data_IF_004826355756
#
_entry.id   IF_004826355756
#
_cell.length_a   1.000
_cell.length_b   1.000
_cell.length_c   1.000
_cell.angle_alpha   90.00
_cell.angle_beta   90.00
_cell.angle_gamma   90.00
#
_symmetry.space_group_name_H-M   'P 1'
#
loop_
_entity.id
_entity.type
_entity.pdbx_description
1 polymer ?
#
# COMPACT_ATOMS: atom_id res chain seq x y z
N UNK A 1 -29.45 -0.90 22.09
CA UNK A 1 -29.30 -0.16 22.03
C UNK A 1 -28.69 0.83 23.23
N UNK A 2 -27.18 1.20 23.23
CA UNK A 2 -26.54 1.75 24.50
C UNK A 2 -26.88 3.29 24.14
N UNK A 3 -27.32 3.89 25.37
CA UNK A 3 -28.15 5.27 25.31
C UNK A 3 -26.21 5.87 24.59
N UNK A 4 -26.46 7.03 23.73
CA UNK A 4 -25.67 8.04 23.51
C UNK A 4 -25.12 8.44 24.53
N UNK A 5 -24.01 8.73 25.13
CA UNK A 5 -22.92 9.24 26.69
C UNK A 5 -21.98 10.23 25.41
N UNK A 6 -22.00 11.50 25.52
CA UNK A 6 -20.95 12.45 24.64
C UNK A 6 -19.42 12.46 25.35
N UNK A 7 -18.46 12.07 24.58
CA UNK A 7 -17.08 12.34 24.96
C UNK A 7 -16.83 13.22 26.39
N UNK A 8 -15.84 12.92 27.47
CA UNK A 8 -15.55 13.78 28.29
C UNK A 8 -14.18 14.21 28.10
N UNK A 9 -14.15 15.49 28.48
CA UNK A 9 -13.09 15.80 28.51
C UNK A 9 -11.93 16.21 26.88
N UNK A 10 -11.16 17.08 27.06
CA UNK A 10 -10.40 17.27 25.49
C UNK A 10 -9.88 15.77 25.10
N UNK A 11 -9.39 15.27 25.52
CA UNK A 11 -8.93 13.69 24.79
C UNK A 11 -9.95 13.24 24.26
N UNK A 12 -10.78 12.71 24.91
CA UNK A 12 -11.84 11.66 24.07
C UNK A 12 -12.71 13.03 23.01
N UNK A 13 -12.55 14.28 23.07
CA UNK A 13 -13.21 15.09 22.01
C UNK A 13 -12.71 14.93 21.20
N UNK A 14 -11.62 15.21 21.22
CA UNK A 14 -10.54 15.26 20.09
C UNK A 14 -10.02 13.86 19.64
N UNK A 15 -10.47 13.02 20.00
CA UNK A 15 -9.93 11.93 19.45
C UNK A 15 -11.70 11.40 18.81
N UNK A 16 -12.95 11.46 19.09
CA UNK A 16 -14.01 11.61 19.21
C UNK A 16 -14.05 12.24 17.31
N UNK A 17 -13.60 13.63 17.69
CA UNK A 17 -13.75 14.17 15.88
C UNK A 17 -13.15 13.57 15.10
N UNK A 18 -11.57 12.98 15.48
CA UNK A 18 -10.76 12.06 14.54
C UNK A 18 -11.43 11.13 14.28
N UNK A 19 -12.20 10.25 15.09
CA UNK A 19 -13.19 9.11 14.63
C UNK A 19 -14.19 9.39 13.65
N UNK A 20 -15.11 10.63 13.80
CA UNK A 20 -16.02 11.12 13.19
C UNK A 20 -15.81 11.23 11.65
N UNK A 21 -14.68 11.95 11.58
CA UNK A 21 -13.52 12.09 10.19
C UNK A 21 -13.78 11.13 9.47
N UNK A 22 -12.63 10.25 10.11
CA UNK A 22 -12.16 8.87 9.22
C UNK A 22 -13.22 8.01 9.09
N UNK A 23 -14.63 7.58 9.90
CA UNK A 23 -15.34 6.80 10.09
C UNK A 23 -16.62 7.45 9.10
N UNK A 24 -16.51 8.89 9.15
CA UNK A 24 -18.14 9.65 8.29
C UNK A 24 -19.02 9.16 8.91
N UNK A 25 -19.25 9.67 10.55
CA UNK A 25 -19.97 9.46 11.32
C UNK A 25 -20.34 10.76 12.25
N UNK A 26 -21.27 11.20 12.14
CA UNK A 26 -21.52 13.06 12.74
C UNK A 26 -21.28 12.60 14.72
N UNK A 27 -21.99 11.49 14.97
CA UNK A 27 -21.56 11.47 16.70
C UNK A 27 -21.05 10.64 17.00
N UNK A 28 -20.05 10.54 17.74
CA UNK A 28 -19.30 9.39 18.29
C UNK A 28 -19.34 9.27 19.80
N UNK A 29 -19.86 8.65 20.74
CA UNK A 29 -20.27 8.79 22.08
C UNK A 29 -19.15 7.85 22.70
N UNK A 30 -18.89 8.19 24.13
CA UNK A 30 -17.90 7.89 24.31
C UNK A 30 -17.34 5.95 24.91
N UNK A 31 -18.73 5.34 24.75
CA UNK A 31 -19.06 4.04 24.65
C UNK A 31 -19.32 3.36 23.72
N UNK A 32 -18.91 3.91 22.35
CA UNK A 32 -18.88 3.17 21.32
C UNK A 32 -17.66 3.10 20.65
N UNK A 33 -17.92 1.56 19.68
CA UNK A 33 -16.71 0.58 19.66
C UNK A 33 -16.12 0.54 18.40
N UNK A 34 -14.99 1.88 18.18
CA UNK A 34 -14.07 1.87 16.59
C UNK A 34 -14.97 0.59 15.25
N UNK A 35 -14.90 -0.68 16.05
CA UNK A 35 -14.54 -1.71 14.71
C UNK A 35 -16.77 -2.20 14.61
N UNK A 36 -17.54 -1.69 15.67
CA UNK A 36 -18.98 -1.95 15.66
C UNK A 36 -19.13 -0.53 14.40
N UNK A 37 -18.33 0.67 14.81
CA UNK A 37 -18.60 1.96 14.12
C UNK A 37 -18.51 1.90 12.39
N UNK A 38 -17.76 0.82 11.71
CA UNK A 38 -16.98 0.35 10.72
C UNK A 38 -15.67 0.61 10.30
N UNK A 39 -15.03 0.70 11.92
CA UNK A 39 -13.66 0.87 11.45
C UNK A 39 -12.86 -0.42 11.30
N UNK A 40 -11.59 -0.21 10.55
CA UNK A 40 -10.92 -1.41 9.89
C UNK A 40 -9.63 -1.06 10.43
N UNK A 41 -8.65 -2.25 10.57
CA UNK A 41 -7.42 -2.05 10.56
C UNK A 41 -6.57 -0.75 10.04
N UNK A 42 -6.84 -0.49 8.93
CA UNK A 42 -6.28 0.56 7.78
C UNK A 42 -6.92 1.82 8.21
N UNK A 43 -7.82 2.09 9.08
CA UNK A 43 -8.42 3.43 9.52
C UNK A 43 -7.91 3.52 11.05
N UNK A 44 -7.42 2.11 11.41
CA UNK A 44 -7.06 2.85 12.87
C UNK A 44 -5.29 3.03 12.78
N UNK A 45 -4.67 2.56 11.36
CA UNK A 45 -3.59 3.56 10.97
C UNK A 45 -3.31 4.96 11.09
N UNK A 46 -4.62 5.31 10.16
CA UNK A 46 -4.98 7.04 10.26
C UNK A 46 -5.73 7.43 11.80
N UNK A 47 -5.97 6.40 12.08
CA UNK A 47 -6.11 7.23 13.61
C UNK A 47 -4.95 7.43 14.45
N UNK A 48 -4.58 6.77 14.41
CA UNK A 48 -2.81 7.25 15.43
C UNK A 48 -1.90 7.70 14.54
N UNK A 49 -1.99 8.17 13.05
CA UNK A 49 -1.24 8.91 12.64
C UNK A 49 -2.07 10.76 13.40
N UNK A 50 -2.99 10.40 13.03
CA UNK A 50 -3.95 11.82 13.51
C UNK A 50 -3.91 12.15 14.71
N UNK A 51 -3.83 11.11 15.58
CA UNK A 51 -3.57 11.66 16.83
C UNK A 51 -2.01 11.85 17.27
N UNK A 52 -0.74 11.11 16.25
CA UNK A 52 0.18 11.61 16.60
C UNK A 52 -0.03 13.32 16.25
N UNK A 53 -0.51 13.66 14.92
CA UNK A 53 -0.15 14.91 14.52
C UNK A 53 -1.00 15.95 15.40
N UNK A 54 -2.04 16.07 16.03
CA UNK A 54 -2.76 16.57 16.69
C UNK A 54 -2.70 16.85 18.00
N UNK A 55 -2.42 15.54 19.11
CA UNK A 55 -2.05 15.22 20.01
C UNK A 55 -0.61 15.01 20.55
N UNK A 56 0.17 15.21 19.80
CA UNK A 56 1.72 14.92 19.90
C UNK A 56 2.24 13.85 20.47
N UNK A 57 1.20 12.22 20.50
CA UNK A 57 1.67 11.74 20.77
C UNK A 57 1.83 10.28 20.67
N UNK A 58 3.00 9.57 20.39
CA UNK A 58 3.48 8.03 20.07
C UNK A 58 2.01 6.78 20.19
N UNK A 59 1.61 6.55 19.46
CA UNK A 59 0.63 5.58 19.64
C UNK A 59 0.79 4.21 18.60
N UNK A 60 0.79 3.15 19.33
CA UNK A 60 0.81 1.76 18.13
C UNK A 60 -0.75 2.01 17.33
N UNK A 61 -1.01 1.94 16.23
CA UNK A 61 -2.05 1.49 15.12
C UNK A 61 -3.35 0.08 16.02
N UNK A 62 -1.71 -0.66 16.73
CA UNK A 62 -2.90 -1.68 17.63
C UNK A 62 -3.48 -1.47 18.63
N UNK A 63 -3.39 -0.54 19.14
CA UNK A 63 -4.04 0.17 20.38
C UNK A 63 -5.89 0.02 19.92
N UNK A 64 -6.35 0.42 18.77
CA UNK A 64 -7.69 0.33 18.81
C UNK A 64 -8.14 -1.20 18.41
N UNK A 65 -7.54 -1.92 18.55
CA UNK A 65 -7.50 -3.55 19.36
C UNK A 65 -7.59 -3.69 20.37
N UNK A 66 -6.28 -2.80 21.07
CA UNK A 66 -6.59 -3.31 22.93
C UNK A 66 -7.69 -2.08 23.83
N UNK A 67 -7.61 -1.19 23.26
CA UNK A 67 -8.83 0.01 23.72
C UNK A 67 -10.00 0.48 22.61
N UNK A 68 -11.34 -0.80 22.59
CA UNK A 68 -11.45 -0.38 21.55
C UNK A 68 -12.57 0.61 21.41
N UNK A 69 -13.03 0.83 22.54
CA UNK A 69 -14.34 1.94 22.98
C UNK A 69 -13.53 3.30 22.97
N UNK A 70 -13.89 4.78 22.74
CA UNK A 70 -13.71 5.61 22.60
C UNK A 70 -13.32 6.34 24.30
N UNK A 71 -13.83 5.75 24.87
CA UNK A 71 -13.10 6.14 26.21
C UNK A 71 -11.88 5.16 27.10
N UNK A 72 -11.54 4.08 26.66
CA UNK A 72 -10.36 3.22 26.87
C UNK A 72 -9.28 3.90 25.83
N UNK A 73 -9.64 3.39 24.84
CA UNK A 73 -9.21 4.73 24.15
C UNK A 73 -8.08 6.01 23.88
N UNK A 74 -9.01 6.99 24.67
CA UNK A 74 -9.09 8.08 25.12
C UNK A 74 -8.04 8.16 26.82
N UNK A 75 -8.45 7.31 27.07
CA UNK A 75 -7.82 6.57 28.92
C UNK A 75 -6.05 6.10 28.59
N UNK A 76 -5.90 5.28 27.57
CA UNK A 76 -4.72 4.76 26.65
C UNK A 76 -4.22 6.09 26.28
N UNK A 77 -4.09 6.60 25.76
CA UNK A 77 -3.70 8.15 25.11
C UNK A 77 -2.78 8.98 26.23
N UNK A 78 -3.79 9.40 27.15
CA UNK A 78 -3.59 10.09 28.07
C UNK A 78 -2.28 9.33 29.01
N UNK A 79 -2.61 8.47 29.21
CA UNK A 79 -1.03 7.95 29.98
C UNK A 79 0.06 7.76 28.95
N UNK A 80 0.12 8.13 27.86
CA UNK A 80 0.71 8.29 26.54
C UNK A 80 1.78 10.25 27.10
N UNK A 81 2.77 10.36 27.88
CA UNK A 81 3.92 11.41 27.45
C UNK A 81 3.81 12.15 26.49
N UNK A 82 3.54 13.12 25.92
CA UNK A 82 3.89 14.13 24.67
C UNK A 82 5.24 14.07 24.85
N UNK A 83 5.80 13.27 22.86
CA UNK A 83 6.70 13.18 23.06
C UNK A 83 6.88 14.42 21.86
N UNK A 84 7.94 15.42 21.82
CA UNK A 84 8.06 16.36 21.64
C UNK A 84 8.53 16.30 20.11
N UNK A 85 9.21 15.18 19.86
CA UNK A 85 9.67 15.07 18.22
C UNK A 85 9.49 13.58 17.43
N UNK A 86 8.25 13.53 16.98
CA UNK A 86 8.55 12.36 15.79
C UNK A 86 9.60 13.19 14.79
N UNK A 87 10.68 11.62 15.14
CA UNK A 87 11.70 11.39 14.43
C UNK A 87 11.29 11.54 12.93
N UNK A 88 12.01 12.42 11.94
CA UNK A 88 11.39 12.58 10.81
C UNK A 88 12.26 11.38 10.35
N UNK A 89 11.61 10.51 9.25
CA UNK A 89 12.58 9.89 8.89
C UNK A 89 13.24 10.79 7.79
N UNK A 90 14.84 10.15 7.86
CA UNK A 90 15.55 11.39 7.21
C UNK A 90 15.42 10.21 5.56
N UNK A 91 15.71 11.37 4.96
CA UNK A 91 15.31 11.22 2.94
C UNK A 91 16.93 10.43 3.02
N UNK A 92 16.79 9.50 2.25
CA UNK A 92 18.35 8.80 2.19
C UNK A 92 18.46 9.65 0.72
N UNK A 93 20.22 9.85 0.71
CA UNK A 93 20.70 9.42 -0.60
C UNK A 93 20.84 8.53 -1.70
N UNK A 94 19.95 8.86 -3.23
CA UNK A 94 19.80 8.44 -3.51
C UNK A 94 21.18 7.82 -4.79
N UNK A 95 22.04 8.50 -4.84
CA UNK A 95 23.44 8.24 -5.23
C UNK A 95 24.17 7.13 -4.50
N UNK A 96 24.08 6.57 -3.71
CA UNK A 96 24.66 5.40 -2.93
C UNK A 96 24.16 4.40 -2.95
N UNK A 97 24.51 3.29 -3.46
CA UNK A 97 23.48 1.96 -2.89
C UNK A 97 23.15 2.15 -2.19
N UNK A 98 21.59 1.49 -2.19
CA UNK A 98 21.04 1.62 -1.25
C UNK A 98 20.65 -0.08 -1.14
N UNK A 99 20.72 -1.05 0.15
CA UNK A 99 20.64 -1.96 0.63
C UNK A 99 19.77 -2.44 0.64
N UNK A 100 19.33 -3.84 -0.26
CA UNK A 100 17.96 -4.06 -0.09
C UNK A 100 17.38 -4.98 1.31
N UNK A 101 15.84 -4.65 1.63
CA UNK A 101 15.52 -5.09 2.84
C UNK A 101 16.15 -6.50 3.18
N UNK A 102 15.55 -7.12 4.66
CA UNK A 102 15.92 -8.43 4.48
C UNK A 102 14.62 -9.37 3.72
N UNK A 103 13.44 -8.56 3.75
CA UNK A 103 12.12 -9.55 2.88
C UNK A 103 12.93 -9.36 1.25
N UNK A 104 13.08 -8.54 0.69
CA UNK A 104 14.19 -8.17 -0.60
C UNK A 104 14.70 -9.06 -0.72
N UNK A 105 16.18 -9.07 -0.29
CA UNK A 105 17.47 -10.04 -0.12
C UNK A 105 16.95 -11.70 0.03
N UNK A 106 16.13 -11.89 0.47
CA UNK A 106 15.29 -13.17 0.68
C UNK A 106 14.33 -13.28 -1.06
N UNK A 107 14.01 -12.58 -1.25
CA UNK A 107 13.32 -12.26 -2.62
C UNK A 107 14.44 -12.51 -3.66
N UNK A 108 15.39 -11.56 -3.31
CA UNK A 108 16.17 -12.01 -4.62
C UNK A 108 17.04 -13.28 -4.52
N UNK A 109 17.36 -13.87 -3.48
CA UNK A 109 18.25 -15.14 -3.54
C UNK A 109 17.37 -15.98 -3.99
N UNK A 110 15.67 -16.00 -3.43
CA UNK A 110 15.16 -17.18 -4.26
C UNK A 110 14.97 -16.87 -5.88
N UNK A 111 15.05 -16.01 -6.43
CA UNK A 111 15.26 -15.60 -7.58
C UNK A 111 16.04 -15.74 -8.71
N UNK A 112 17.51 -16.17 -7.60
CA UNK A 112 18.28 -16.51 -8.64
C UNK A 112 18.45 -18.13 -8.68
N UNK A 113 17.42 -18.66 -8.14
CA UNK A 113 16.94 -20.42 -8.18
C UNK A 113 16.80 -20.65 -9.30
N UNK A 114 16.72 -21.71 -9.54
CA UNK A 114 16.25 -22.54 -10.89
C UNK A 114 14.65 -22.77 -11.19
N UNK A 115 13.85 -22.78 -12.16
CA UNK A 115 12.51 -23.53 -11.10
C UNK A 115 11.20 -22.50 -10.33
N UNK A 116 12.19 -21.19 -10.17
CA UNK A 116 11.27 -20.66 -9.15
C UNK A 116 10.84 -18.98 -9.55
N UNK A 117 11.29 -18.84 -10.81
CA UNK A 117 11.60 -16.93 -11.14
C UNK A 117 10.59 -16.36 -11.20
N UNK A 118 9.33 -17.45 -11.23
CA UNK A 118 8.13 -16.70 -11.19
C UNK A 118 6.94 -16.75 -9.67
N UNK A 119 7.67 -18.12 -8.75
CA UNK A 119 6.93 -18.17 -7.65
C UNK A 119 6.31 -16.41 -6.95
N UNK A 120 6.93 -15.73 -6.97
CA UNK A 120 6.82 -14.18 -6.29
C UNK A 120 6.10 -13.11 -7.44
N UNK A 121 5.73 -13.51 -8.58
CA UNK A 121 4.76 -13.41 -10.05
C UNK A 121 3.35 -12.78 -8.36
N UNK A 122 3.14 -11.60 -8.69
CA UNK A 122 1.52 -11.10 -8.66
C UNK A 122 0.41 -10.57 -10.01
N UNK A 123 -0.24 -11.63 -10.26
CA UNK A 123 -0.69 -11.46 -11.47
C UNK A 123 -1.85 -10.52 -11.27
N UNK A 124 -2.52 -9.67 -12.09
CA UNK A 124 -3.96 -8.84 -11.77
C UNK A 124 -4.68 -9.08 -13.20
N UNK A 125 -5.61 -9.62 -13.35
CA UNK A 125 -6.46 -9.38 -14.39
C UNK A 125 -7.70 -8.59 -13.76
N UNK A 126 -8.42 -7.40 -14.88
CA UNK A 126 -9.29 -6.84 -14.94
C UNK A 126 -9.99 -6.66 -16.05
N UNK A 127 -11.15 -6.90 -16.12
CA UNK A 127 -11.89 -6.88 -17.12
C UNK A 127 -12.60 -5.18 -17.46
N UNK A 128 -12.61 -4.45 -17.97
CA UNK A 128 -13.33 -3.21 -18.31
C UNK A 128 -14.17 -3.25 -19.29
N UNK A 129 -15.47 -3.02 -18.95
CA UNK A 129 -16.42 -2.53 -19.79
C UNK A 129 -16.42 -1.00 -20.10
N UNK A 130 -17.11 -0.84 -21.41
CA UNK A 130 -17.45 0.33 -21.94
C UNK A 130 -16.76 1.27 -22.43
N UNK A 131 -16.68 2.43 -22.90
CA UNK A 131 -15.52 3.50 -24.11
C UNK A 131 -14.55 3.52 -22.54
N UNK A 132 -13.55 2.56 -23.13
CA UNK A 132 -12.16 2.74 -22.34
C UNK A 132 -11.20 4.27 -23.05
N UNK A 133 -10.93 4.74 -22.44
CA UNK A 133 -9.98 6.07 -22.96
C UNK A 133 -8.53 5.38 -22.74
N UNK A 134 -7.83 4.77 -23.53
CA UNK A 134 -6.41 3.83 -23.98
C UNK A 134 -5.22 4.95 -22.94
N UNK A 135 -5.57 6.25 -24.04
CA UNK A 135 -4.30 7.37 -23.63
C UNK A 135 -4.26 7.53 -22.43
N UNK A 136 -5.79 8.09 -21.80
CA UNK A 136 -5.88 8.28 -20.00
C UNK A 136 -5.55 7.43 -19.31
N UNK A 137 -5.72 5.89 -19.99
CA UNK A 137 -5.14 4.46 -19.06
C UNK A 137 -3.55 4.54 -19.13
N UNK A 138 -2.89 5.41 -19.72
CA UNK A 138 -1.51 5.06 -19.91
C UNK A 138 -0.82 5.89 -19.42
N UNK A 139 -1.04 7.21 -19.46
CA UNK A 139 -0.75 8.23 -19.27
C UNK A 139 -1.16 8.01 -17.13
N UNK A 140 -1.71 7.76 -16.83
CA UNK A 140 -2.11 7.00 -15.45
C UNK A 140 -1.15 5.88 -14.84
N UNK A 141 -0.98 5.20 -15.83
CA UNK A 141 0.37 3.85 -15.33
C UNK A 141 1.62 4.85 -14.98
N UNK A 142 1.96 5.39 -16.50
CA UNK A 142 3.22 6.30 -16.37
C UNK A 142 3.07 7.31 -15.32
N UNK A 143 2.57 7.79 -14.85
CA UNK A 143 2.41 8.60 -13.35
C UNK A 143 2.48 7.49 -12.57
N UNK A 144 1.85 6.40 -12.17
CA UNK A 144 2.29 5.42 -11.71
C UNK A 144 3.92 5.10 -11.20
N UNK A 145 4.26 4.62 -12.14
CA UNK A 145 5.43 4.65 -12.30
C UNK A 145 6.44 5.70 -11.58
N UNK A 146 6.40 6.97 -12.52
CA UNK A 146 7.08 8.01 -11.86
C UNK A 146 6.83 8.75 -10.03
N UNK A 147 5.43 8.32 -9.73
CA UNK A 147 4.94 8.68 -8.76
C UNK A 147 6.30 7.59 -7.61
N UNK A 148 6.20 6.23 -8.03
CA UNK A 148 6.07 5.12 -7.04
C UNK A 148 7.64 4.70 -7.31
N UNK A 149 9.10 4.85 -6.69
CA UNK A 149 10.24 4.49 -6.95
C UNK A 149 10.13 2.95 -6.49
N UNK A 150 9.10 2.56 -5.93
CA UNK A 150 8.98 1.05 -5.76
C UNK A 150 8.90 0.86 -7.24
N UNK A 151 7.94 0.65 -8.04
CA UNK A 151 7.48 0.31 -9.38
C UNK A 151 8.61 0.32 -10.37
N UNK A 152 10.23 1.40 -10.49
CA UNK A 152 10.70 1.11 -10.48
C UNK A 152 12.35 0.79 -10.22
N UNK A 153 12.63 0.12 -9.27
CA UNK A 153 13.24 -0.16 -8.41
C UNK A 153 14.03 -1.64 -8.66
N UNK A 154 15.55 -1.87 -9.29
CA UNK A 154 15.88 -3.16 -9.56
C UNK A 154 16.51 -3.54 -8.65
N UNK A 155 17.39 -4.92 -8.85
CA UNK A 155 18.73 -5.22 -7.81
C UNK A 155 19.38 -5.40 -8.33
N UNK A 156 20.77 -5.01 -7.69
CA UNK A 156 22.20 -5.35 -8.39
C UNK A 156 22.74 -6.48 -7.42
N UNK A 157 24.02 -7.03 -7.57
CA UNK A 157 24.33 -7.80 -6.80
C UNK A 157 26.09 -7.04 -6.42
N UNK A 158 26.12 -6.34 -5.04
CA UNK A 158 27.45 -6.13 -5.17
C UNK A 158 27.90 -7.10 -4.03
N UNK A 159 29.19 -7.99 -4.26
CA UNK A 159 30.01 -8.70 -3.54
C UNK A 159 28.82 -9.82 -2.92
N UNK A 160 28.06 -10.06 -3.71
CA UNK A 160 27.04 -11.52 -3.42
C UNK A 160 25.85 -10.84 -2.35
N UNK A 161 25.69 -9.58 -1.87
CA UNK A 161 24.61 -8.68 -1.06
C UNK A 161 23.74 -7.76 -2.38
N UNK A 162 22.45 -8.42 -1.92
CA UNK A 162 21.65 -7.70 -3.01
C UNK A 162 21.26 -5.93 -2.53
N UNK A 163 21.64 -5.05 -3.67
CA UNK A 163 21.68 -3.82 -3.36
C UNK A 163 20.62 -3.23 -4.59
N UNK A 164 19.39 -2.52 -3.91
CA UNK A 164 18.49 -1.79 -4.76
C UNK A 164 19.09 -0.71 -5.35
N UNK A 165 18.95 -0.26 -6.69
CA UNK A 165 18.77 0.70 -7.96
C UNK A 165 17.45 1.03 -8.17
N UNK A 166 17.22 2.36 -7.81
CA UNK A 166 15.97 3.50 -8.51
C UNK A 166 16.67 3.98 -9.64
N UNK A 167 15.79 3.38 -10.81
CA UNK A 167 15.65 4.22 -11.76
C UNK A 167 15.04 5.51 -11.84
N UNK A 168 15.32 6.26 -13.28
CA UNK A 168 14.74 7.19 -13.72
C UNK A 168 13.44 6.70 -14.09
N UNK A 169 12.51 7.62 -14.08
CA UNK A 169 10.72 7.32 -14.56
C UNK A 169 11.33 7.28 -15.86
N UNK A 170 10.32 5.73 -16.72
CA UNK A 170 10.40 5.34 -17.38
C UNK A 170 8.61 5.36 -17.93
N UNK A 171 8.31 4.97 -19.29
CA UNK A 171 6.94 4.68 -19.48
C UNK A 171 6.86 3.26 -19.10
N UNK A 172 5.32 3.03 -18.68
CA UNK A 172 5.05 1.83 -18.02
C UNK A 172 5.35 1.05 -19.54
N UNK A 173 5.60 -0.02 -19.35
CA UNK A 173 5.61 -1.33 -19.90
C UNK A 173 4.02 -1.92 -20.59
N UNK A 174 3.51 -1.36 -20.99
CA UNK A 174 2.10 -1.65 -21.52
C UNK A 174 2.27 -2.32 -22.81
N UNK A 175 1.54 -3.29 -23.26
CA UNK A 175 1.42 -4.11 -24.34
C UNK A 175 0.20 -4.33 -24.54
N UNK A 176 0.23 -3.72 -26.65
CA UNK A 176 -1.31 -3.80 -26.64
C UNK A 176 -1.69 -4.59 -27.79
N UNK A 177 -2.44 -5.50 -27.63
CA UNK A 177 -3.04 -6.33 -28.53
C UNK A 177 -4.84 -6.71 -28.94
N UNK A 178 -4.80 -6.26 -30.46
CA UNK A 178 -6.67 -6.07 -31.05
C UNK A 178 -6.84 -7.60 -31.03
N UNK A 179 -7.49 -8.03 -30.27
CA UNK A 179 -8.21 -9.39 -30.51
C UNK A 179 -9.92 -8.43 -31.58
N UNK A 180 -10.28 -7.86 -31.82
CA UNK A 180 -11.57 -7.38 -32.08
C UNK A 180 -12.04 -7.87 -33.62
N UNK A 181 -11.17 -8.31 -34.19
CA UNK A 181 -11.03 -8.85 -35.51
C UNK A 181 -11.00 -10.70 -35.89
N UNK A 182 -11.09 -10.93 -34.37
CA UNK A 182 -11.49 -12.83 -33.85
C UNK A 182 -13.17 -12.64 -33.48
N UNK A 183 -13.23 -14.19 -33.83
CA UNK A 183 -14.47 -14.48 -33.50
C UNK A 183 -14.38 -15.02 -32.10
N UNK A 184 -15.74 -15.04 -31.11
CA UNK A 184 -15.75 -15.22 -30.17
C UNK A 184 -15.10 -16.31 -28.80
N UNK A 185 -14.91 -17.93 -29.82
CA UNK A 185 -13.79 -18.65 -29.63
C UNK A 185 -12.39 -18.54 -29.79
N UNK A 186 -11.63 -18.15 -30.74
CA UNK A 186 -10.33 -17.38 -31.01
C UNK A 186 -10.55 -16.33 -30.03
N UNK A 187 -11.07 -16.00 -30.06
CA UNK A 187 -10.76 -14.61 -29.37
C UNK A 187 -10.12 -15.11 -27.84
N UNK A 188 -11.20 -15.91 -27.39
CA UNK A 188 -11.03 -16.78 -25.57
C UNK A 188 -9.54 -17.14 -25.67
N UNK A 189 -9.55 -18.29 -26.67
CA UNK A 189 -8.31 -18.71 -26.66
C UNK A 189 -7.13 -18.26 -27.02
N UNK A 190 -7.06 -17.21 -27.26
CA UNK A 190 -5.82 -15.93 -27.88
C UNK A 190 -6.25 -15.07 -26.73
N UNK A 191 -7.11 -14.76 -25.69
CA UNK A 191 -6.64 -14.18 -24.67
C UNK A 191 -6.31 -15.11 -23.39
N UNK A 192 -6.60 -16.09 -23.33
CA UNK A 192 -6.02 -17.28 -22.34
C UNK A 192 -4.49 -17.66 -22.66
N UNK A 193 -4.39 -17.29 -24.00
CA UNK A 193 -2.49 -17.75 -24.23
C UNK A 193 -1.79 -16.38 -23.85
N UNK A 194 -2.47 -15.06 -24.11
CA UNK A 194 -1.76 -14.30 -23.97
C UNK A 194 -1.40 -13.85 -22.00
N UNK A 195 -2.93 -13.97 -21.60
CA UNK A 195 -2.47 -14.64 -20.12
C UNK A 195 -1.84 -15.52 -18.90
N UNK A 196 -1.46 -16.48 -19.88
CA UNK A 196 -0.90 -17.83 -19.46
C UNK A 196 1.02 -17.18 -19.78
N UNK A 197 1.30 -16.79 -20.76
CA UNK A 197 2.27 -16.02 -21.21
C UNK A 197 3.00 -14.78 -20.27
N UNK A 198 2.13 -14.03 -19.75
CA UNK A 198 2.34 -13.06 -19.39
C UNK A 198 2.62 -13.61 -17.80
N UNK A 199 1.42 -14.35 -17.27
CA UNK A 199 1.72 -14.93 -15.97
C UNK A 199 3.10 -15.23 -16.02
N UNK A 200 3.42 -16.19 -16.88
CA UNK A 200 5.07 -16.96 -16.27
C UNK A 200 6.20 -16.15 -17.26
N UNK A 201 6.08 -15.67 -18.05
CA UNK A 201 6.97 -14.49 -18.31
C UNK A 201 8.00 -13.89 -17.15
N UNK A 202 9.43 -14.67 -17.36
CA UNK A 202 10.17 -14.27 -15.68
C UNK A 202 10.46 -12.79 -15.99
N UNK A 203 10.37 -12.08 -14.80
CA UNK A 203 11.23 -10.72 -14.33
C UNK A 203 12.59 -10.60 -14.17
N UNK A 204 13.37 -9.92 -14.95
CA UNK A 204 15.11 -10.07 -14.96
C UNK A 204 14.98 -8.73 -13.85
N UNK A 205 15.17 -9.48 -12.37
CA UNK A 205 15.63 -8.27 -11.45
C UNK A 205 16.51 -7.10 -11.33
N UNK A 206 17.85 -7.81 -12.33
CA UNK A 206 18.78 -6.90 -12.05
C UNK A 206 18.41 -5.98 -13.51
N UNK A 207 17.84 -6.26 -14.20
CA UNK A 207 17.62 -4.80 -15.78
C UNK A 207 16.34 -4.34 -15.53
N UNK A 208 15.11 -4.87 -14.76
CA UNK A 208 13.64 -4.24 -14.78
C UNK A 208 13.37 -4.33 -15.91
N UNK A 209 11.87 -4.10 -16.30
CA UNK A 209 11.27 -3.30 -14.89
C UNK A 209 10.70 -4.55 -14.28
N UNK A 210 10.43 -4.59 -12.87
CA UNK A 210 9.57 -5.27 -12.00
C UNK A 210 7.62 -5.32 -11.82
N UNK A 211 7.37 -4.33 -13.02
CA UNK A 211 5.95 -4.13 -13.14
C UNK A 211 5.86 -3.91 -14.73
N UNK A 212 5.17 -4.64 -15.17
CA UNK A 212 4.46 -4.76 -16.87
C UNK A 212 3.30 -4.95 -17.08
N UNK A 213 2.51 -4.82 -18.23
CA UNK A 213 1.27 -5.04 -18.29
C UNK A 213 1.10 -5.20 -20.02
#
# INVERSE_FOLDING_TARGET
VRAYEPPQGPIEDAIARIWAELLQIDKIGRHDHFFELGGHSLLGAKVAAKVRQQLHCEISPMLTFSAPTLAEFAQRVAQIAPQSHAQRMPCVDRNVPLRASFAQQRLWFVGQMEGVKDAYHLPLELSLQGALDAAALRASLDALVSRHESLRTRFEAVEGEAYQRIDPPQPFALREQDLSGLDASAREAALDTVLTDETRRPFDLQRGPLIRG
#
